data_IF_287152497974
#
_entry.id   IF_287152497974
#
_cell.length_a   1.000
_cell.length_b   1.000
_cell.length_c   1.000
_cell.angle_alpha   90.00
_cell.angle_beta   90.00
_cell.angle_gamma   90.00
#
_symmetry.space_group_name_H-M   'P 1'
#
loop_
_entity.id
_entity.type
_entity.pdbx_description
1 polymer ?
#
# COMPACT_ATOMS: atom_id res chain seq x y z
N UNK A 1 10.42 -60.49 16.83
CA UNK A 1 9.69 -59.41 17.13
C UNK A 1 10.31 -58.18 16.89
N UNK A 2 9.53 -57.36 16.30
CA UNK A 2 9.75 -55.65 16.80
C UNK A 2 10.11 -55.27 17.97
N UNK A 3 11.41 -54.93 18.62
CA UNK A 3 11.02 -54.28 20.03
C UNK A 3 10.27 -53.09 19.87
N UNK A 4 9.53 -53.23 20.93
CA UNK A 4 8.58 -52.30 21.17
C UNK A 4 9.89 -50.96 21.81
N UNK A 5 9.70 -49.58 21.19
CA UNK A 5 10.24 -48.34 21.53
C UNK A 5 10.02 -48.61 22.93
N UNK A 6 10.97 -47.50 23.30
CA UNK A 6 11.20 -47.28 24.90
C UNK A 6 10.02 -45.77 25.13
N UNK A 7 9.38 -46.37 26.38
CA UNK A 7 8.44 -45.23 26.72
C UNK A 7 8.82 -43.46 26.23
N UNK A 8 9.69 -43.68 26.56
CA UNK A 8 10.69 -42.05 26.53
C UNK A 8 10.62 -41.40 24.89
N UNK A 9 10.29 -42.86 24.01
CA UNK A 9 10.42 -42.07 22.39
C UNK A 9 9.02 -42.34 22.20
N UNK A 10 8.27 -42.97 22.67
CA UNK A 10 6.85 -43.29 22.37
C UNK A 10 6.36 -41.65 22.59
N UNK A 11 6.41 -41.05 24.04
CA UNK A 11 5.89 -39.98 24.58
C UNK A 11 6.37 -38.57 24.27
N UNK A 12 7.56 -38.87 22.87
CA UNK A 12 8.20 -37.48 22.41
C UNK A 12 6.87 -37.14 21.39
N UNK A 13 6.78 -36.12 21.19
CA UNK A 13 5.75 -35.76 20.57
C UNK A 13 6.36 -35.77 18.99
N UNK A 14 5.89 -36.26 18.25
CA UNK A 14 5.85 -36.44 16.79
C UNK A 14 6.19 -35.57 16.14
N UNK A 15 6.82 -35.32 14.85
CA UNK A 15 7.67 -34.36 14.21
C UNK A 15 6.38 -32.98 14.13
N UNK A 16 5.12 -33.27 13.57
CA UNK A 16 4.18 -32.51 12.98
C UNK A 16 3.59 -31.70 14.72
N UNK A 17 3.66 -32.34 15.46
CA UNK A 17 3.28 -31.94 17.04
C UNK A 17 4.36 -31.15 17.34
N UNK A 18 5.28 -31.49 17.54
CA UNK A 18 6.57 -30.03 17.87
C UNK A 18 6.60 -29.15 16.67
N UNK A 19 6.79 -29.09 15.86
CA UNK A 19 6.16 -28.02 14.89
C UNK A 19 4.92 -27.07 15.26
N UNK A 20 4.23 -28.05 15.41
CA UNK A 20 2.69 -26.80 15.84
C UNK A 20 2.44 -26.43 17.10
N UNK A 21 3.28 -26.83 18.35
CA UNK A 21 3.59 -26.54 19.51
C UNK A 21 4.76 -24.90 19.36
N UNK A 22 5.45 -25.16 18.18
CA UNK A 22 6.37 -24.05 18.70
C UNK A 22 6.31 -22.96 17.60
N UNK A 23 5.27 -23.17 16.74
CA UNK A 23 4.18 -22.19 15.92
C UNK A 23 3.59 -21.58 17.14
N UNK A 24 2.75 -22.05 17.90
CA UNK A 24 1.75 -21.48 18.72
C UNK A 24 2.72 -21.20 19.94
N UNK A 25 3.71 -21.32 20.35
CA UNK A 25 4.35 -20.32 21.09
C UNK A 25 5.32 -19.18 20.98
N UNK A 26 5.18 -19.55 19.55
CA UNK A 26 6.34 -18.67 18.31
C UNK A 26 5.00 -17.14 18.46
N UNK A 27 3.72 -17.57 18.13
CA UNK A 27 2.39 -16.74 17.90
C UNK A 27 2.50 -16.24 19.36
N UNK A 28 2.49 -16.83 20.48
CA UNK A 28 2.43 -16.41 21.85
C UNK A 28 3.30 -15.45 21.72
N UNK A 29 4.46 -15.47 21.43
CA UNK A 29 5.74 -14.21 21.77
C UNK A 29 5.47 -13.19 20.90
N UNK A 30 4.89 -13.29 19.39
CA UNK A 30 4.31 -12.33 19.30
C UNK A 30 3.27 -11.07 19.03
N UNK A 31 2.35 -12.07 19.56
CA UNK A 31 1.50 -11.32 20.89
C UNK A 31 2.11 -10.29 21.97
N UNK A 32 2.62 -11.12 22.21
CA UNK A 32 3.26 -10.40 23.64
C UNK A 32 4.09 -8.97 22.92
N UNK A 33 4.69 -9.00 21.71
CA UNK A 33 5.46 -8.36 21.62
C UNK A 33 7.41 -8.39 21.45
N UNK A 34 7.64 -9.77 22.19
CA UNK A 34 9.21 -10.30 22.31
C UNK A 34 9.27 -11.48 21.01
N UNK A 35 9.65 -10.18 20.20
CA UNK A 35 10.11 -10.38 18.86
C UNK A 35 11.28 -10.73 18.49
N UNK A 36 12.07 -11.03 19.42
CA UNK A 36 13.78 -11.75 19.30
C UNK A 36 13.04 -13.15 19.78
N UNK A 37 12.47 -13.41 20.86
CA UNK A 37 12.18 -14.73 21.28
C UNK A 37 11.34 -15.39 20.20
N UNK A 38 10.29 -14.73 19.29
CA UNK A 38 9.65 -14.78 17.89
C UNK A 38 10.51 -15.78 16.87
N UNK A 39 11.31 -14.83 16.56
CA UNK A 39 12.49 -15.05 15.91
C UNK A 39 12.96 -16.33 16.24
N UNK A 40 13.29 -16.64 17.64
CA UNK A 40 13.99 -17.94 18.06
C UNK A 40 13.44 -19.00 18.25
N UNK A 41 12.22 -18.94 18.17
CA UNK A 41 11.51 -20.27 18.25
C UNK A 41 10.90 -20.47 16.77
N UNK A 42 10.68 -19.61 15.76
CA UNK A 42 10.37 -19.93 14.30
C UNK A 42 11.80 -20.39 13.91
N UNK A 43 12.76 -20.00 14.26
CA UNK A 43 14.02 -20.46 13.66
C UNK A 43 14.18 -21.87 14.27
N UNK A 44 13.93 -22.29 15.50
CA UNK A 44 14.18 -23.74 15.77
C UNK A 44 13.01 -24.48 15.10
N UNK A 45 11.82 -24.09 14.86
CA UNK A 45 10.66 -25.00 13.69
C UNK A 45 11.39 -25.39 12.45
N UNK A 46 12.00 -24.28 11.86
CA UNK A 46 12.76 -24.62 10.53
C UNK A 46 14.20 -25.04 10.69
N UNK A 47 14.89 -25.25 11.76
CA UNK A 47 15.43 -26.96 11.59
C UNK A 47 15.52 -27.99 12.04
N UNK A 48 13.93 -28.50 12.74
CA UNK A 48 13.15 -29.43 12.27
C UNK A 48 12.66 -29.41 10.84
N UNK A 49 11.78 -28.50 10.40
CA UNK A 49 11.26 -28.39 9.26
C UNK A 49 11.89 -27.29 8.30
N UNK A 50 12.78 -27.74 7.31
CA UNK A 50 13.56 -26.27 6.77
C UNK A 50 12.93 -25.94 5.42
N UNK A 51 11.82 -26.34 5.01
CA UNK A 51 11.33 -26.00 4.11
C UNK A 51 9.83 -26.02 4.64
N UNK A 52 9.22 -25.17 5.24
CA UNK A 52 8.22 -24.86 5.48
C UNK A 52 7.57 -23.74 5.23
N UNK A 53 7.17 -23.30 3.71
CA UNK A 53 6.51 -22.23 3.55
C UNK A 53 5.73 -21.26 4.79
N UNK A 54 4.85 -21.86 5.37
CA UNK A 54 4.11 -21.13 6.47
C UNK A 54 5.12 -20.75 7.62
N UNK A 55 6.01 -21.17 8.14
CA UNK A 55 6.93 -21.10 9.30
C UNK A 55 7.59 -20.10 8.76
N UNK A 56 8.33 -20.12 7.50
CA UNK A 56 8.91 -19.13 6.60
C UNK A 56 8.27 -17.69 6.57
N UNK A 57 6.99 -17.90 6.44
CA UNK A 57 5.81 -16.57 6.35
C UNK A 57 5.84 -15.96 7.37
N UNK A 58 5.62 -16.62 8.35
CA UNK A 58 5.34 -16.57 9.89
C UNK A 58 6.69 -15.65 10.65
N UNK A 59 7.52 -16.05 10.26
CA UNK A 59 8.99 -16.01 10.61
C UNK A 59 9.43 -14.16 9.54
N UNK A 60 8.74 -14.14 8.12
CA UNK A 60 8.72 -13.50 8.00
C UNK A 60 7.45 -12.21 8.10
N UNK A 61 6.66 -12.24 8.74
CA UNK A 61 5.87 -11.38 9.48
C UNK A 61 6.40 -10.76 10.30
N UNK A 62 7.14 -11.69 11.07
CA UNK A 62 7.74 -10.67 12.56
C UNK A 62 8.83 -9.43 11.92
N UNK A 63 9.51 -9.52 11.03
CA UNK A 63 9.92 -8.98 10.73
C UNK A 63 9.56 -7.84 10.30
N UNK A 64 8.37 -7.97 9.25
CA UNK A 64 7.35 -7.02 8.78
C UNK A 64 6.77 -6.17 10.20
N UNK A 65 6.46 -6.64 11.20
CA UNK A 65 6.19 -5.76 12.78
C UNK A 65 7.31 -5.13 13.38
N UNK A 66 8.11 -5.48 12.78
CA UNK A 66 9.23 -4.65 13.53
C UNK A 66 10.01 -3.65 11.97
N UNK A 67 9.39 -3.46 11.23
CA UNK A 67 9.56 -2.73 9.92
C UNK A 67 11.02 -2.71 8.91
N UNK A 68 11.74 -4.17 9.29
CA UNK A 68 12.55 -4.45 8.77
C UNK A 68 12.23 -5.24 7.42
N UNK A 69 11.78 -4.47 6.28
CA UNK A 69 11.27 -5.16 5.04
C UNK A 69 12.33 -5.99 3.89
N UNK A 70 13.61 -5.75 4.40
CA UNK A 70 14.52 -6.04 3.13
C UNK A 70 14.63 -7.55 4.11
N UNK A 71 14.92 -7.98 5.05
CA UNK A 71 15.02 -8.99 5.95
C UNK A 71 13.67 -10.26 6.06
N UNK A 72 12.14 -8.93 5.90
CA UNK A 72 10.81 -9.88 5.59
C UNK A 72 10.93 -10.62 4.13
N UNK A 73 11.55 -9.87 2.73
CA UNK A 73 11.45 -10.25 1.72
C UNK A 73 12.50 -11.27 1.50
N UNK A 74 13.51 -11.43 2.12
CA UNK A 74 14.32 -12.35 1.91
C UNK A 74 13.68 -13.91 2.61
N UNK A 75 12.77 -13.85 3.37
CA UNK A 75 12.35 -15.04 3.84
C UNK A 75 11.19 -15.43 3.29
N UNK A 76 10.51 -14.07 3.07
CA UNK A 76 8.97 -14.62 2.16
C UNK A 76 9.46 -15.31 0.28
N UNK A 77 10.79 -14.69 -0.21
CA UNK A 77 10.93 -15.58 -1.31
C UNK A 77 11.56 -16.83 -1.10
N UNK A 78 12.41 -17.39 0.12
CA UNK A 78 12.65 -18.54 0.52
C UNK A 78 10.85 -19.09 0.65
N UNK A 79 9.94 -18.65 1.37
CA UNK A 79 8.49 -19.29 1.28
C UNK A 79 8.08 -19.55 -0.12
N UNK A 80 8.58 -18.61 -0.92
CA UNK A 80 7.82 -18.88 -2.42
C UNK A 80 8.22 -19.46 -3.13
N UNK A 81 9.93 -19.78 -2.91
CA UNK A 81 10.72 -20.81 -3.66
C UNK A 81 9.99 -22.58 -3.02
N UNK A 82 10.42 -21.98 -1.91
CA UNK A 82 9.56 -23.75 -1.31
C UNK A 82 7.99 -23.63 -1.57
N UNK A 83 7.17 -23.31 -1.63
CA UNK A 83 5.69 -23.25 -1.96
C UNK A 83 5.23 -22.37 -3.32
N UNK A 84 5.53 -22.28 -4.31
CA UNK A 84 5.37 -20.74 -5.23
C UNK A 84 4.05 -20.39 -5.41
N UNK A 85 2.96 -21.14 -4.69
CA UNK A 85 1.26 -20.99 -4.62
C UNK A 85 0.33 -20.72 -3.09
N UNK A 86 1.75 -20.47 -2.82
CA UNK A 86 1.14 -20.30 -1.02
C UNK A 86 0.90 -18.62 -0.90
N UNK A 87 -0.64 -18.16 -0.72
CA UNK A 87 -0.87 -17.51 -0.94
C UNK A 87 -1.10 -16.28 0.33
N UNK A 88 -0.62 -16.69 1.61
CA UNK A 88 0.01 -15.56 2.28
C UNK A 88 1.69 -15.21 2.39
N UNK A 89 2.34 -16.07 1.55
CA UNK A 89 3.92 -15.41 1.16
C UNK A 89 3.76 -14.52 0.44
N UNK A 90 3.13 -14.38 -0.49
CA UNK A 90 2.45 -13.46 -1.71
C UNK A 90 1.74 -12.23 -0.89
N UNK A 91 0.83 -12.38 0.05
CA UNK A 91 0.18 -11.83 0.61
C UNK A 91 1.05 -10.64 1.05
N UNK A 92 1.85 -11.20 1.75
CA UNK A 92 2.50 -10.58 3.10
C UNK A 92 4.00 -10.33 1.97
N UNK A 93 4.37 -10.68 1.25
CA UNK A 93 5.32 -9.55 -0.10
C UNK A 93 4.78 -8.90 -0.66
N UNK A 94 3.33 -8.71 -0.96
CA UNK A 94 2.52 -7.09 -1.36
C UNK A 94 2.99 -6.44 -0.10
N UNK A 95 2.70 -6.85 0.96
CA UNK A 95 2.85 -5.67 2.24
C UNK A 95 4.19 -5.23 2.58
N UNK A 96 4.79 -6.15 2.00
CA UNK A 96 6.37 -5.08 2.32
C UNK A 96 6.99 -4.53 0.83
N UNK A 97 6.44 -4.70 -0.71
CA UNK A 97 6.51 -3.72 -1.99
C UNK A 97 5.61 -2.52 -1.41
N UNK A 98 4.23 -2.96 -1.08
CA UNK A 98 3.84 -1.52 -0.63
C UNK A 98 4.78 -0.34 0.36
N UNK A 99 5.16 -0.84 1.39
CA UNK A 99 5.68 -0.34 2.39
C UNK A 99 7.14 0.16 2.06
N UNK A 100 7.88 -0.60 1.16
CA UNK A 100 8.67 0.14 0.01
C UNK A 100 8.53 1.15 -1.06
N UNK A 101 7.25 0.82 -1.11
CA UNK A 101 6.67 2.29 -2.02
C UNK A 101 6.75 1.71 -3.60
N UNK A 102 7.17 0.13 -3.84
CA UNK A 102 6.98 -0.24 -4.72
C UNK A 102 5.76 -0.99 -5.56
N UNK A 103 4.99 0.11 -5.51
CA UNK A 103 3.49 -0.16 -5.97
C UNK A 103 3.00 -1.24 -7.25
N UNK A 104 3.55 -1.36 -7.77
CA UNK A 104 3.49 -2.23 -8.94
C UNK A 104 3.59 -3.36 -8.89
N UNK A 105 4.55 -3.54 -7.73
CA UNK A 105 5.29 -4.95 -7.37
C UNK A 105 4.24 -6.06 -6.61
N UNK A 106 3.72 -4.63 -5.42
CA UNK A 106 3.31 -5.20 -4.39
C UNK A 106 1.64 -5.62 -5.11
N UNK A 107 0.81 -4.79 -6.41
CA UNK A 107 -0.22 -5.09 -6.84
C UNK A 107 -0.07 -6.56 -7.22
N UNK A 108 1.00 -7.13 -8.30
CA UNK A 108 1.13 -8.39 -8.26
C UNK A 108 1.18 -9.42 -7.38
N UNK A 109 1.72 -8.83 -6.57
CA UNK A 109 2.11 -9.69 -5.47
C UNK A 109 0.16 -10.03 -4.97
N UNK A 110 -0.45 -9.17 -4.27
CA UNK A 110 -1.99 -9.41 -3.87
C UNK A 110 -2.49 -9.91 -5.00
N UNK A 111 -2.85 -9.75 -6.56
CA UNK A 111 -3.32 -10.42 -7.42
C UNK A 111 -2.94 -11.93 -7.49
N UNK A 112 -1.13 -12.22 -7.44
CA UNK A 112 -0.93 -13.74 -6.85
C UNK A 112 -1.66 -14.55 -5.45
N UNK A 113 -1.57 -13.81 -4.77
CA UNK A 113 -1.97 -14.23 -3.48
C UNK A 113 -3.67 -14.45 -3.54
N UNK A 114 -4.52 -13.71 -4.49
CA UNK A 114 -5.82 -13.62 -4.69
C UNK A 114 -6.30 -15.13 -5.65
N UNK A 115 -5.15 -15.00 -6.86
CA UNK A 115 -5.76 -16.35 -7.50
C UNK A 115 -5.09 -17.73 -6.35
N UNK A 116 -4.67 -18.10 -5.40
CA UNK A 116 -4.62 -18.85 -4.41
C UNK A 116 -5.22 -19.15 -3.27
N UNK A 117 -5.73 -18.59 -2.93
CA UNK A 117 -7.10 -18.23 -1.84
C UNK A 117 -8.20 -18.71 -2.72
N UNK A 118 -8.93 -19.94 -1.07
CA UNK A 118 -9.70 -20.49 -1.28
C UNK A 118 -11.24 -19.63 -0.98
N UNK A 119 -12.15 -20.40 -1.45
CA UNK A 119 -13.76 -19.94 -1.25
C UNK A 119 -13.54 -19.50 -0.05
N UNK A 120 -13.20 -20.63 1.00
CA UNK A 120 -13.24 -20.29 2.66
C UNK A 120 -12.84 -19.27 3.08
N UNK A 121 -11.72 -18.43 2.63
CA UNK A 121 -10.59 -17.62 3.35
C UNK A 121 -11.20 -15.94 2.71
N UNK A 122 -12.36 -16.15 3.56
CA UNK A 122 -13.20 -14.80 2.71
C UNK A 122 -12.80 -13.50 3.45
N UNK A 123 -12.33 -13.59 4.71
CA UNK A 123 -11.88 -12.66 5.58
C UNK A 123 -10.44 -12.11 4.66
N UNK A 124 -9.54 -13.15 4.74
CA UNK A 124 -8.49 -13.14 4.16
C UNK A 124 -8.40 -12.37 2.70
N UNK A 125 -9.49 -12.78 1.82
CA UNK A 125 -9.81 -12.37 0.77
C UNK A 125 -10.10 -10.74 0.71
N UNK A 126 -11.14 -10.74 1.30
CA UNK A 126 -11.43 -9.22 2.09
C UNK A 126 -9.93 -8.43 2.27
N UNK A 127 -9.32 -8.55 3.10
CA UNK A 127 -7.85 -7.94 3.71
C UNK A 127 -7.12 -7.26 1.99
N UNK A 128 -6.56 -8.83 1.86
CA UNK A 128 -6.29 -9.09 0.46
C UNK A 128 -6.53 -7.54 -0.69
N UNK A 129 -7.89 -7.75 -0.84
CA UNK A 129 -8.63 -6.73 -2.07
C UNK A 129 -8.20 -5.51 -1.05
N UNK A 130 -8.58 -4.93 0.54
CA UNK A 130 -8.09 -3.74 0.73
C UNK A 130 -6.55 -3.00 0.82
N UNK A 131 -5.75 -3.82 1.00
CA UNK A 131 -4.55 -3.49 0.66
C UNK A 131 -3.92 -3.42 -0.54
N UNK A 132 -4.56 -4.20 -1.40
CA UNK A 132 -4.40 -4.20 -3.04
C UNK A 132 -5.05 -2.66 -3.65
N UNK A 133 -6.19 -2.26 -3.45
CA UNK A 133 -6.40 -0.84 -3.08
C UNK A 133 -5.23 -0.03 -2.54
N UNK A 134 -5.34 0.04 -1.53
CA UNK A 134 -4.13 1.18 -1.24
C UNK A 134 -3.26 1.20 -2.02
N UNK A 135 -2.64 -0.28 -2.56
CA UNK A 135 -1.00 0.09 -3.51
C UNK A 135 -1.83 0.57 -4.98
N UNK A 136 -2.90 0.02 -4.98
CA UNK A 136 -3.93 0.70 -6.60
C UNK A 136 -3.64 2.51 -6.38
N UNK A 137 -4.05 2.86 -5.44
CA UNK A 137 -3.97 4.00 -4.87
C UNK A 137 -3.19 5.17 -5.07
N UNK A 138 -2.02 4.35 -4.19
CA UNK A 138 -0.58 4.73 -4.40
C UNK A 138 0.12 4.74 -5.45
N UNK A 139 -0.38 3.83 -6.68
CA UNK A 139 0.21 3.33 -7.86
C UNK A 139 -0.81 4.51 -8.89
N UNK A 140 -1.74 5.51 -8.29
CA UNK A 140 -2.52 6.58 -9.22
C UNK A 140 -3.59 5.03 -9.96
N UNK A 141 -3.69 4.46 -9.99
CA UNK A 141 -5.00 3.53 -10.34
C UNK A 141 -6.00 4.17 -9.66
N UNK A 142 -6.57 4.97 -9.62
CA UNK A 142 -7.46 5.25 -8.38
C UNK A 142 -9.04 4.64 -8.63
N UNK A 143 -9.55 4.53 -10.21
CA UNK A 143 -10.87 3.77 -10.55
C UNK A 143 -10.20 2.16 -9.85
N UNK A 144 -9.87 1.75 -9.92
CA UNK A 144 -9.13 0.08 -9.92
C UNK A 144 -9.09 0.43 -8.10
N UNK A 145 -8.64 0.93 -7.63
CA UNK A 145 -8.41 1.24 -6.23
C UNK A 145 -9.71 0.80 -5.44
N UNK A 146 -10.47 1.41 -6.07
CA UNK A 146 -11.95 2.17 -5.47
C UNK A 146 -12.67 0.51 -5.94
N UNK A 147 -12.59 0.38 -6.72
CA UNK A 147 -13.42 -1.23 -7.28
C UNK A 147 -12.46 -2.21 -6.25
N UNK A 148 -11.67 -2.59 -5.83
CA UNK A 148 -10.91 -3.25 -4.68
C UNK A 148 -11.41 -2.92 -3.51
N UNK A 149 -11.67 -2.03 -2.91
CA UNK A 149 -12.12 -1.58 -1.76
C UNK A 149 -14.01 -1.98 -1.77
N UNK A 150 -14.51 -1.72 -3.03
CA UNK A 150 -15.71 -2.16 -3.38
C UNK A 150 -15.66 -4.10 -2.60
N UNK A 151 -14.82 -4.14 -3.55
CA UNK A 151 -14.83 -5.74 -3.70
C UNK A 151 -14.46 -6.32 -2.42
N UNK A 152 -13.27 -5.76 -1.38
CA UNK A 152 -13.11 -6.53 -0.57
C UNK A 152 -14.29 -6.17 0.55
N UNK A 153 -15.14 -5.30 0.62
CA UNK A 153 -16.53 -5.04 1.36
C UNK A 153 -17.84 -6.26 1.02
N UNK A 154 -17.77 -6.57 -0.59
CA UNK A 154 -18.55 -8.21 -1.13
C UNK A 154 -18.00 -9.08 -0.57
N UNK A 155 -16.96 -9.38 -0.07
CA UNK A 155 -16.40 -10.67 0.84
C UNK A 155 -16.73 -10.46 2.28
N UNK A 156 -16.57 -8.95 3.23
CA UNK A 156 -16.58 -9.02 4.17
C UNK A 156 -17.01 -7.56 4.34
N UNK A 157 -18.55 -7.56 4.55
CA UNK A 157 -18.94 -5.92 4.53
C UNK A 157 -18.73 -5.88 6.13
N UNK A 158 -18.17 -6.24 7.13
CA UNK A 158 -17.95 -5.68 8.22
C UNK A 158 -16.04 -4.52 7.98
N UNK A 159 -15.58 -5.00 6.75
CA UNK A 159 -13.98 -4.38 6.81
C UNK A 159 -13.85 -2.60 6.76
N UNK A 160 -13.32 -2.51 8.09
CA UNK A 160 -13.45 -1.33 8.62
C UNK A 160 -12.85 -0.20 7.82
N UNK A 161 -11.36 -0.43 7.15
CA UNK A 161 -10.34 0.02 6.01
C UNK A 161 -10.98 -0.03 5.23
N UNK A 162 -11.29 -0.55 4.29
CA UNK A 162 -12.23 -0.62 3.08
C UNK A 162 -13.83 0.49 2.91
N UNK A 163 -14.05 0.18 4.13
CA UNK A 163 -15.38 1.78 4.62
C UNK A 163 -14.54 2.65 4.75
N UNK A 164 -13.66 3.15 5.46
CA UNK A 164 -12.98 4.26 5.63
C UNK A 164 -12.37 4.76 4.27
N UNK A 165 -11.58 4.22 3.37
CA UNK A 165 -10.71 4.41 2.98
C UNK A 165 -12.14 4.82 1.00
N UNK A 166 -13.28 4.08 1.09
CA UNK A 166 -13.95 4.40 0.28
C UNK A 166 -15.05 5.96 1.02
N UNK A 167 -14.74 6.21 1.77
CA UNK A 167 -16.12 7.23 2.49
C UNK A 167 -14.94 8.02 2.22
N UNK A 168 -12.70 8.07 2.34
CA UNK A 168 -12.07 9.49 2.05
C UNK A 168 -12.04 9.64 0.83
N UNK A 169 -11.77 8.69 -0.05
CA UNK A 169 -11.61 8.48 -1.30
C UNK A 169 -12.13 8.22 -2.46
N UNK A 170 -13.91 8.55 -1.93
CA UNK A 170 -15.16 8.48 -3.07
C UNK A 170 -15.58 9.57 -2.30
N UNK A 171 -16.51 10.38 -3.40
CA UNK A 171 -17.72 11.57 -3.47
C UNK A 171 -18.71 10.28 -2.92
N UNK A 172 -19.94 11.43 -3.01
CA UNK A 172 -21.36 10.99 -2.50
C UNK A 172 -21.87 9.76 -3.51
N UNK A 173 -21.43 9.61 -4.83
CA UNK A 173 -21.92 8.97 -6.02
C UNK A 173 -20.92 7.62 -5.91
N UNK A 174 -20.02 7.56 -4.90
CA UNK A 174 -19.09 6.63 -5.14
C UNK A 174 -17.92 6.72 -6.01
N UNK A 175 -17.51 7.67 -6.67
CA UNK A 175 -16.93 8.19 -8.13
C UNK A 175 -15.39 8.48 -6.92
N UNK A 176 -14.46 8.33 -7.90
CA UNK A 176 -13.16 8.71 -7.05
C UNK A 176 -13.43 10.42 -6.94
N UNK A 177 -13.35 10.66 -5.59
CA UNK A 177 -12.75 11.67 -5.11
C UNK A 177 -11.84 12.46 -5.80
N UNK A 178 -11.85 13.83 -6.18
CA UNK A 178 -10.72 14.36 -6.54
C UNK A 178 -10.22 14.58 -5.27
N UNK A 179 -8.64 14.71 -5.55
CA UNK A 179 -7.61 14.89 -4.28
C UNK A 179 -8.38 16.07 -3.74
N UNK A 180 -8.49 16.48 -2.28
CA UNK A 180 -8.82 18.19 -2.06
C UNK A 180 -7.16 18.61 -1.92
N UNK A 181 -7.52 19.57 -2.74
CA UNK A 181 -6.55 19.99 -3.85
C UNK A 181 -5.42 20.57 -3.56
N UNK A 182 -4.27 19.90 -3.15
CA UNK A 182 -3.04 20.37 -2.37
C UNK A 182 -2.48 19.91 -3.54
N UNK A 183 -2.38 18.88 -4.43
CA UNK A 183 -1.40 18.48 -5.25
C UNK A 183 -2.12 18.08 -6.64
N UNK A 184 -2.00 19.17 -7.85
CA UNK A 184 -1.16 18.69 -9.16
C UNK A 184 -1.00 19.51 -10.12
N UNK A 185 -2.19 20.11 -10.70
CA UNK A 185 -2.71 20.59 -12.11
C UNK A 185 -2.85 21.99 -12.75
N UNK A 186 -2.90 22.85 -11.91
CA UNK A 186 -3.56 23.83 -12.65
C UNK A 186 -2.22 25.12 -13.41
N UNK A 187 -0.96 24.82 -13.48
CA UNK A 187 -0.16 25.57 -14.10
C UNK A 187 0.64 25.12 -15.57
N UNK A 188 0.49 23.45 -15.82
CA UNK A 188 1.37 23.24 -16.68
C UNK A 188 1.54 23.88 -17.98
N UNK A 189 1.06 24.65 -18.18
CA UNK A 189 0.62 25.78 -19.52
C UNK A 189 2.09 27.19 -19.07
N UNK A 190 1.47 27.53 -17.87
CA UNK A 190 2.25 28.98 -17.87
C UNK A 190 3.72 28.75 -17.43
N UNK A 191 3.82 27.29 -16.64
CA UNK A 191 5.29 27.52 -16.47
C UNK A 191 5.78 26.57 -17.11
N UNK A 192 5.63 26.29 -18.81
CA UNK A 192 5.81 25.66 -19.61
C UNK A 192 6.94 26.47 -20.31
N UNK A 193 8.24 26.53 -20.34
CA UNK A 193 9.21 27.23 -21.44
C UNK A 193 8.72 27.25 -23.01
N UNK A 194 8.29 26.22 -23.13
CA UNK A 194 7.88 26.62 -24.69
C UNK A 194 6.29 27.04 -24.68
N UNK A 195 5.42 27.17 -23.87
CA UNK A 195 4.54 27.78 -24.19
C UNK A 195 4.79 29.73 -24.19
N UNK A 196 6.00 29.74 -22.98
CA UNK A 196 6.39 31.04 -22.08
C UNK A 196 7.29 31.70 -24.03
N UNK A 197 7.90 30.94 -24.92
CA UNK A 197 8.86 31.17 -25.81
C UNK A 197 7.71 31.36 -27.02
N UNK A 198 6.14 30.78 -27.02
CA UNK A 198 5.57 30.75 -28.40
C UNK A 198 4.00 31.64 -28.02
N UNK A 199 3.27 31.53 -26.98
CA UNK A 199 1.98 31.91 -26.91
C UNK A 199 1.94 32.26 -25.64
N UNK A 200 2.63 32.68 -24.96
CA UNK A 200 2.35 33.26 -23.85
C UNK A 200 2.90 34.92 -23.84
N UNK A 201 3.90 35.39 -24.85
CA UNK A 201 4.07 36.66 -24.97
C UNK A 201 2.50 37.75 -25.22
N UNK A 202 2.10 37.34 -25.36
CA UNK A 202 0.81 37.63 -26.44
C UNK A 202 -0.14 38.17 -24.79
N UNK A 203 -0.06 37.21 -23.47
CA UNK A 203 -1.34 37.15 -22.08
C UNK A 203 0.36 37.80 -21.29
N UNK A 204 1.13 38.35 -20.72
CA UNK A 204 1.85 39.08 -20.30
C UNK A 204 2.40 40.66 -21.36
N UNK A 205 2.66 41.76 -20.44
CA UNK A 205 2.84 42.86 -21.25
C UNK A 205 4.48 43.02 -21.24
N UNK A 206 5.57 42.25 -20.35
CA UNK A 206 6.92 42.24 -20.48
C UNK A 206 7.35 40.70 -19.90
N UNK A 207 8.49 40.84 -20.03
CA UNK A 207 9.27 39.60 -18.90
C UNK A 207 9.02 39.27 -17.33
N UNK A 208 9.16 40.93 -17.31
CA UNK A 208 9.60 40.74 -15.14
C UNK A 208 8.31 40.69 -15.01
N UNK A 209 7.04 41.42 -15.64
CA UNK A 209 5.59 40.53 -15.16
C UNK A 209 5.52 39.72 -15.36
N UNK A 210 5.99 38.66 -16.41
CA UNK A 210 5.55 37.10 -16.38
C UNK A 210 5.99 36.73 -15.21
N UNK A 211 7.36 37.05 -14.74
CA UNK A 211 8.37 36.40 -13.59
C UNK A 211 7.56 37.03 -12.63
N UNK A 212 6.76 37.62 -12.06
CA UNK A 212 6.08 38.05 -11.31
C UNK A 212 5.33 37.80 -10.81
N UNK A 213 4.13 37.30 -11.73
CA UNK A 213 3.03 36.54 -11.95
C UNK A 213 3.14 34.99 -11.60
N UNK A 214 3.88 33.94 -11.60
CA UNK A 214 4.83 33.19 -11.77
C UNK A 214 5.14 33.12 -10.27
N UNK A 215 5.62 33.73 -9.53
CA UNK A 215 6.64 34.40 -8.37
C UNK A 215 5.64 34.28 -7.85
N UNK A 216 4.36 34.69 -7.74
CA UNK A 216 3.15 35.32 -6.63
C UNK A 216 2.51 33.87 -6.94
N UNK A 217 2.27 33.28 -8.20
CA UNK A 217 1.14 31.94 -8.31
C UNK A 217 1.81 30.62 -7.66
N UNK A 218 3.06 31.17 -6.97
CA UNK A 218 3.70 30.16 -6.19
C UNK A 218 3.26 30.20 -4.69
N UNK A 219 3.41 31.24 -4.33
CA UNK A 219 3.44 31.98 -2.61
C UNK A 219 1.79 31.39 -2.74
N UNK A 220 0.88 32.47 -3.67
CA UNK A 220 -0.80 32.62 -2.95
C UNK A 220 -1.51 31.18 -2.94
N UNK A 221 -0.91 29.90 -3.13
CA UNK A 221 -1.14 29.02 -2.79
C UNK A 221 -1.19 28.05 -1.71
N UNK A 222 -2.22 28.55 -0.59
CA UNK A 222 -2.43 28.55 0.60
C UNK A 222 -4.00 27.88 0.45
N UNK A 223 -4.76 26.96 1.37
CA UNK A 223 -5.88 26.77 1.50
C UNK A 223 -7.22 27.21 1.15
N UNK A 224 -6.50 28.63 1.75
CA UNK A 224 -8.04 29.83 1.30
C UNK A 224 -8.03 30.28 -0.62
N UNK A 225 -7.15 30.40 -1.33
CA UNK A 225 -7.14 30.13 -2.80
C UNK A 225 -7.67 28.63 -3.50
N UNK A 226 -7.32 27.88 -2.83
CA UNK A 226 -7.53 26.89 -3.51
C UNK A 226 -9.20 26.29 -2.99
N UNK A 227 -9.18 26.78 -1.91
CA UNK A 227 -10.96 26.50 -1.41
C UNK A 227 -12.00 27.53 -2.27
N UNK A 228 -11.06 28.86 -2.61
CA UNK A 228 -12.23 29.31 -3.24
C UNK A 228 -12.11 29.18 -4.52
N UNK A 229 -11.23 28.94 -5.34
CA UNK A 229 -11.05 29.15 -6.92
C UNK A 229 -10.72 27.29 -7.58
N UNK A 230 -10.37 26.35 -6.88
CA UNK A 230 -9.55 25.32 -7.11
C UNK A 230 -10.29 24.58 -8.25
N UNK A 231 -11.07 24.63 -8.67
CA UNK A 231 -11.51 23.50 -10.10
C UNK A 231 -11.71 24.37 -10.90
N UNK A 232 -12.46 25.97 -10.55
CA UNK A 232 -12.54 26.81 -11.60
C UNK A 232 -11.12 27.25 -12.04
N UNK A 233 -10.20 26.76 -11.20
CA UNK A 233 -8.78 27.26 -12.10
C UNK A 233 -8.23 26.49 -13.20
N UNK A 234 -8.77 25.52 -13.17
CA UNK A 234 -8.37 24.10 -14.08
C UNK A 234 -9.44 24.42 -15.26
N UNK A 235 -10.45 25.68 -15.33
CA UNK A 235 -11.56 25.70 -16.81
C UNK A 235 -11.12 26.84 -17.08
N UNK A 236 -10.39 27.72 -16.70
CA UNK A 236 -9.98 29.16 -17.01
C UNK A 236 -8.81 28.77 -17.94
N UNK A 237 -9.08 30.31 -18.94
CA UNK A 237 -8.09 30.06 -19.84
C UNK A 237 -7.02 30.87 -19.42
N UNK A 238 -6.07 30.86 -20.11
CA UNK A 238 -4.72 31.33 -19.43
C UNK A 238 -4.66 33.26 -18.72
N UNK A 239 -5.16 33.73 -19.64
CA UNK A 239 -5.01 34.88 -19.43
C UNK A 239 -5.71 35.67 -18.59
N UNK A 240 -6.65 34.71 -18.04
CA UNK A 240 -7.79 35.15 -17.25
C UNK A 240 -7.16 34.67 -15.48
N UNK A 241 -6.11 33.48 -15.79
CA UNK A 241 -5.52 32.94 -14.56
C UNK A 241 -4.56 33.88 -14.64
N UNK A 242 -4.22 34.26 -15.24
CA UNK A 242 -2.99 35.59 -15.21
C UNK A 242 -3.52 37.04 -14.87
N UNK A 243 -4.26 37.22 -15.08
CA UNK A 243 -5.02 38.13 -14.12
C UNK A 243 -5.80 38.26 -12.99
N UNK A 244 -5.95 37.17 -12.70
CA UNK A 244 -6.43 36.97 -11.14
C UNK A 244 -5.02 36.76 -10.49
N UNK A 245 -4.02 36.29 -10.73
CA UNK A 245 -2.71 36.31 -9.73
C UNK A 245 -2.15 37.64 -9.90
N UNK A 246 -2.33 38.70 -10.64
CA UNK A 246 -2.06 39.63 -10.28
C UNK A 246 -2.64 40.98 -9.49
N UNK A 247 -3.95 40.73 -9.36
CA UNK A 247 -5.08 41.18 -8.38
C UNK A 247 -5.06 40.39 -7.00
N UNK A 248 -4.47 39.22 -6.66
CA UNK A 248 -4.39 38.65 -5.91
C UNK A 248 -3.37 38.82 -4.58
N UNK A 249 -3.68 39.75 -3.75
CA UNK A 249 -2.45 40.25 -2.49
C UNK A 249 -2.77 38.63 -2.11
N UNK A 250 -1.22 38.64 -1.69
CA UNK A 250 -0.64 37.19 -1.05
C UNK A 250 -0.56 38.10 -0.08
N UNK A 251 -1.13 37.60 1.26
CA UNK A 251 -1.18 38.00 2.90
C UNK A 251 0.21 37.18 3.02
#
# INVERSE_FOLDING_TARGET
MPKKLPDSIRNMPNFREMRAMGIEWAAKKVLEKDYEEAKRLFTKVLEISPNDAQVLCLLANVFILEGNFIKAEEWLDKALRTNPNYPWASYHMGVVYHELGEFEKSIKMYEKALEHFSNSDKDEIADTYQNLGCSLWEGKRREDAIEAWKTSLKFNPKQRFAKKNLKEFTNEYGKPSVPKFDDYYAFTDIKNKEYLASKGKEDFDDIKEANFVLHKSGDAWNDKIIAKYGAKLDRMKTKDKVKLFKETKVF
#
